data_IF_614114379966
#
_entry.id   IF_614114379966
#
_cell.length_a   1.000
_cell.length_b   1.000
_cell.length_c   1.000
_cell.angle_alpha   90.00
_cell.angle_beta   90.00
_cell.angle_gamma   90.00
#
_symmetry.space_group_name_H-M   'P 1'
#
loop_
_entity.id
_entity.type
_entity.pdbx_description
1 polymer ?
#
# COMPACT_ATOMS: atom_id res chain seq x y z
N UNK A 1 -2.00 -9.71 -33.13
CA UNK A 1 -0.59 -9.45 -32.14
C UNK A 1 -0.50 -10.07 -31.46
N UNK A 2 0.38 -10.83 -31.27
CA UNK A 2 0.49 -12.07 -29.69
C UNK A 2 1.64 -11.29 -29.08
N UNK A 3 0.92 -11.21 -27.37
CA UNK A 3 2.08 -10.63 -26.90
C UNK A 3 2.66 -11.60 -26.66
N UNK A 4 4.16 -11.25 -27.23
CA UNK A 4 5.12 -12.42 -27.07
C UNK A 4 5.84 -12.54 -25.56
N UNK A 5 5.62 -11.99 -24.43
CA UNK A 5 5.55 -12.20 -23.29
C UNK A 5 4.07 -11.82 -22.62
N UNK A 6 3.71 -12.99 -21.32
CA UNK A 6 2.29 -12.52 -20.81
C UNK A 6 2.56 -11.64 -20.03
N UNK A 7 2.20 -10.91 -20.13
CA UNK A 7 2.33 -9.31 -18.76
C UNK A 7 2.58 -9.64 -17.78
N UNK A 8 2.05 -11.08 -16.82
CA UNK A 8 2.33 -11.50 -16.16
C UNK A 8 3.99 -11.95 -15.64
N UNK A 9 4.72 -12.16 -16.46
CA UNK A 9 5.52 -12.33 -15.99
C UNK A 9 6.72 -10.80 -16.00
N UNK A 10 6.57 -10.38 -16.82
CA UNK A 10 7.01 -8.77 -17.33
C UNK A 10 7.89 -8.60 -15.82
N UNK A 11 7.78 -8.34 -14.79
CA UNK A 11 8.20 -8.02 -13.66
C UNK A 11 9.29 -8.69 -13.43
N UNK A 12 9.09 -10.03 -13.05
CA UNK A 12 10.46 -11.23 -13.00
C UNK A 12 11.27 -11.00 -14.25
N UNK A 13 10.90 -11.08 -15.26
CA UNK A 13 12.04 -11.00 -16.54
C UNK A 13 12.55 -9.67 -16.27
N UNK A 14 12.30 -8.32 -15.81
CA UNK A 14 12.86 -7.08 -15.47
C UNK A 14 13.90 -7.42 -14.45
N UNK A 15 13.38 -8.37 -12.72
CA UNK A 15 14.20 -8.82 -12.18
C UNK A 15 15.69 -9.17 -12.51
N UNK A 16 15.44 -10.13 -13.06
CA UNK A 16 16.57 -11.45 -14.01
C UNK A 16 17.29 -10.32 -14.48
N UNK A 17 17.11 -9.44 -15.71
CA UNK A 17 17.73 -8.85 -16.41
C UNK A 17 18.42 -7.57 -15.75
N UNK A 18 17.51 -7.07 -14.54
CA UNK A 18 18.57 -6.35 -13.26
C UNK A 18 19.65 -7.00 -13.06
N UNK A 19 19.23 -8.24 -12.53
CA UNK A 19 20.40 -9.61 -12.17
C UNK A 19 21.66 -9.06 -13.19
N UNK A 20 21.26 -9.58 -14.21
CA UNK A 20 22.45 -10.18 -15.23
C UNK A 20 23.28 -8.43 -15.74
N UNK A 21 22.01 -7.44 -15.62
CA UNK A 21 22.84 -5.85 -15.90
C UNK A 21 24.19 -6.10 -14.67
N UNK A 22 23.37 -6.19 -12.93
CA UNK A 22 24.34 -5.67 -12.10
C UNK A 22 25.39 -6.65 -11.82
N UNK A 23 25.40 -7.87 -12.52
CA UNK A 23 26.41 -8.48 -12.19
C UNK A 23 27.74 -7.85 -13.45
N UNK A 24 26.77 -7.67 -14.81
CA UNK A 24 27.62 -7.06 -15.60
C UNK A 24 29.12 -5.87 -15.26
N UNK A 25 27.68 -4.73 -14.52
CA UNK A 25 28.19 -3.97 -13.99
C UNK A 25 29.21 -3.84 -13.31
N UNK A 26 29.61 -5.05 -12.21
CA UNK A 26 30.37 -5.52 -10.88
C UNK A 26 31.29 -5.59 -11.62
N UNK A 27 31.32 -6.52 -12.37
CA UNK A 27 32.41 -7.21 -13.29
C UNK A 27 33.40 -6.00 -14.05
N UNK A 28 32.80 -5.35 -14.65
CA UNK A 28 33.04 -4.30 -15.56
C UNK A 28 33.98 -2.90 -14.86
N UNK A 29 33.24 -2.33 -13.45
CA UNK A 29 33.87 -1.56 -12.60
C UNK A 29 33.57 -1.89 -11.14
N UNK A 30 35.21 -3.27 -10.92
CA UNK A 30 34.95 -3.71 -9.52
C UNK A 30 35.25 -2.82 -8.39
N UNK A 31 35.52 -2.01 -8.36
CA UNK A 31 35.31 -0.59 -7.21
C UNK A 31 34.23 0.40 -7.00
N UNK A 32 33.25 0.00 -8.00
CA UNK A 32 32.14 0.35 -7.70
C UNK A 32 31.07 -0.50 -6.93
N UNK A 33 30.99 0.21 -5.15
CA UNK A 33 30.68 -0.73 -4.25
C UNK A 33 28.78 -0.81 -4.65
N UNK A 34 28.24 0.34 -5.16
CA UNK A 34 27.05 0.21 -5.34
C UNK A 34 26.44 -1.13 -6.24
N UNK A 35 27.65 -1.39 -7.33
CA UNK A 35 27.34 -2.41 -7.66
C UNK A 35 26.82 -3.37 -7.75
N UNK A 36 28.04 -4.40 -6.48
CA UNK A 36 27.34 -5.00 -5.91
C UNK A 36 26.28 -5.33 -4.90
N UNK A 37 25.95 -3.96 -4.15
CA UNK A 37 24.64 -4.09 -3.49
C UNK A 37 23.65 -4.17 -4.50
N UNK A 38 23.87 -3.69 -5.59
CA UNK A 38 22.61 -4.00 -6.60
C UNK A 38 22.51 -4.97 -7.15
N UNK A 39 23.91 -6.16 -7.01
CA UNK A 39 24.32 -7.51 -7.38
C UNK A 39 23.11 -7.79 -6.16
N UNK A 40 23.46 -8.01 -5.42
CA UNK A 40 22.86 -8.60 -3.83
C UNK A 40 20.88 -8.16 -4.06
N UNK A 41 20.65 -7.38 -4.00
CA UNK A 41 19.58 -6.98 -4.50
C UNK A 41 18.60 -7.68 -5.18
N UNK A 42 18.90 -7.31 -6.75
CA UNK A 42 18.14 -8.22 -7.84
C UNK A 42 18.53 -9.78 -7.68
N UNK A 43 19.66 -10.23 -6.95
CA UNK A 43 19.41 -11.53 -6.74
C UNK A 43 18.36 -12.18 -5.65
N UNK A 44 18.45 -11.06 -4.69
CA UNK A 44 17.43 -11.77 -3.53
C UNK A 44 15.74 -11.58 -4.51
N UNK A 45 15.45 -10.55 -5.26
CA UNK A 45 14.27 -10.09 -6.25
C UNK A 45 14.30 -11.61 -7.01
N UNK A 46 14.91 -11.81 -7.50
CA UNK A 46 15.31 -13.02 -8.85
C UNK A 46 14.90 -14.46 -7.82
N UNK A 47 15.46 -15.00 -6.62
CA UNK A 47 15.43 -16.06 -6.08
C UNK A 47 13.95 -16.15 -5.38
N UNK A 48 13.13 -15.03 -5.06
CA UNK A 48 11.79 -14.99 -4.95
C UNK A 48 11.20 -15.55 -5.68
N UNK A 49 11.30 -14.79 -6.92
CA UNK A 49 10.32 -14.98 -7.60
C UNK A 49 10.63 -16.06 -8.61
N UNK A 50 12.06 -16.88 -8.68
CA UNK A 50 11.59 -18.31 -8.61
C UNK A 50 11.18 -19.22 -7.57
N UNK A 51 11.34 -19.14 -6.49
CA UNK A 51 10.71 -19.70 -5.47
C UNK A 51 8.84 -19.42 -5.44
N UNK A 52 8.40 -18.24 -5.76
CA UNK A 52 6.66 -17.94 -6.14
C UNK A 52 6.38 -18.50 -7.19
N UNK A 53 7.49 -18.84 -7.91
CA UNK A 53 7.11 -19.94 -9.33
C UNK A 53 6.83 -21.28 -9.54
N UNK A 54 7.80 -21.65 -8.49
CA UNK A 54 7.95 -23.17 -7.46
C UNK A 54 7.00 -23.73 -6.66
N UNK A 55 6.21 -22.48 -5.61
CA UNK A 55 5.62 -22.90 -4.69
C UNK A 55 4.19 -23.04 -5.50
N UNK A 56 3.58 -24.31 -4.70
CA UNK A 56 1.60 -24.97 -5.46
C UNK A 56 0.86 -24.04 -4.53
N UNK A 57 1.03 -23.67 -3.52
CA UNK A 57 0.01 -22.85 -2.43
C UNK A 57 -0.71 -21.64 -3.01
N UNK A 58 0.07 -20.71 -2.94
CA UNK A 58 -0.64 -19.34 -4.01
C UNK A 58 -0.66 -19.43 -5.30
N UNK A 59 -1.65 -19.67 -5.83
CA UNK A 59 -2.37 -19.54 -7.25
C UNK A 59 -1.66 -17.79 -7.89
N UNK A 60 -1.81 -17.05 -6.84
CA UNK A 60 -1.71 -15.77 -7.59
C UNK A 60 -0.26 -15.36 -7.41
N UNK A 61 0.58 -15.85 -6.26
CA UNK A 61 1.99 -15.70 -6.26
C UNK A 61 2.49 -16.49 -7.98
N UNK A 62 2.25 -17.76 -8.18
CA UNK A 62 2.88 -18.59 -9.11
C UNK A 62 2.35 -17.69 -10.42
N UNK A 63 1.76 -16.64 -10.26
CA UNK A 63 1.55 -16.22 -11.78
C UNK A 63 1.81 -14.43 -11.91
N UNK A 64 2.01 -14.39 -10.73
CA UNK A 64 2.46 -12.55 -11.07
C UNK A 64 3.57 -12.85 -9.49
N UNK A 65 4.82 -13.26 -10.32
CA UNK A 65 5.95 -13.73 -9.01
C UNK A 65 6.65 -12.05 -8.99
N UNK A 66 7.66 -12.08 -7.98
CA UNK A 66 7.93 -11.08 -7.49
C UNK A 66 6.43 -9.75 -7.25
N UNK A 67 5.97 -9.62 -8.39
CA UNK A 67 4.75 -8.21 -8.10
C UNK A 67 3.71 -8.54 -7.16
N UNK A 68 3.10 -10.02 -7.13
CA UNK A 68 1.89 -10.25 -6.22
C UNK A 68 1.93 -10.05 -5.37
N UNK A 69 3.66 -9.81 -4.17
CA UNK A 69 3.48 -9.44 -3.22
C UNK A 69 3.28 -8.00 -2.59
N UNK A 70 3.19 -7.32 -3.50
CA UNK A 70 2.59 -5.84 -3.54
C UNK A 70 0.74 -5.49 -3.17
N UNK A 71 0.26 -6.76 -3.94
CA UNK A 71 -1.33 -7.00 -3.42
C UNK A 71 -1.21 -7.28 -1.64
N UNK A 72 -0.47 -8.44 -1.46
CA UNK A 72 -0.44 -8.36 -0.09
C UNK A 72 0.27 -7.07 1.13
N UNK A 73 1.11 -6.61 0.50
CA UNK A 73 1.21 -5.41 1.14
C UNK A 73 -0.06 -3.89 1.28
N UNK A 74 -0.23 -4.12 0.36
CA UNK A 74 -1.55 -3.39 0.06
C UNK A 74 -2.42 -3.38 1.04
N UNK A 75 -3.09 -4.26 0.82
CA UNK A 75 -4.22 -5.38 1.65
C UNK A 75 -3.68 -5.02 3.41
N UNK A 76 -2.45 -5.09 3.33
CA UNK A 76 -1.89 -4.80 4.90
C UNK A 76 -2.04 -3.50 5.53
N UNK A 77 -1.78 -2.74 4.70
CA UNK A 77 -2.02 -1.43 4.78
C UNK A 77 -3.22 -0.15 4.57
N UNK A 78 -4.06 -1.31 3.75
CA UNK A 78 -5.74 -0.23 3.62
C UNK A 78 -6.56 -0.31 4.56
N UNK A 79 -6.03 -0.83 5.89
CA UNK A 79 -6.76 -0.78 6.86
C UNK A 79 -6.19 0.69 7.69
N UNK A 80 -4.92 1.06 8.09
CA UNK A 80 -4.12 2.26 8.63
C UNK A 80 -4.67 3.74 7.87
N UNK A 81 -4.83 3.27 6.27
CA UNK A 81 -4.56 3.92 5.52
C UNK A 81 -6.36 4.89 5.53
N UNK A 82 -7.34 3.83 5.57
CA UNK A 82 -9.09 4.00 5.95
C UNK A 82 -8.66 4.95 7.33
N UNK A 83 -8.30 4.20 8.28
CA UNK A 83 -8.65 5.06 9.82
C UNK A 83 -8.16 6.07 9.71
N UNK A 84 -6.72 7.10 9.40
CA UNK A 84 -6.40 8.10 9.09
C UNK A 84 -6.98 9.07 8.69
N UNK A 85 -7.09 8.61 6.69
CA UNK A 85 -7.27 9.53 6.03
C UNK A 85 -8.72 9.79 5.39
N UNK A 86 -9.43 8.31 5.66
CA UNK A 86 -10.78 8.54 5.79
C UNK A 86 -11.79 8.65 6.35
N UNK A 87 -11.32 8.17 7.39
CA UNK A 87 -11.94 8.44 8.94
C UNK A 87 -12.22 9.73 9.43
N UNK A 88 -12.71 10.70 8.47
CA UNK A 88 -12.79 12.05 9.05
C UNK A 88 -14.22 11.70 10.30
N UNK A 89 -13.97 12.81 11.41
CA UNK A 89 -14.52 12.89 12.36
C UNK A 89 -16.26 13.46 11.82
N UNK A 90 -16.42 13.60 10.66
CA UNK A 90 -17.85 13.82 10.24
C UNK A 90 -18.41 12.92 9.30
N UNK A 91 -17.65 11.66 9.20
CA UNK A 91 -18.44 10.93 7.94
C UNK A 91 -19.10 9.58 9.10
N UNK A 92 -20.36 9.87 8.36
CA UNK A 92 -21.46 9.25 8.88
C UNK A 92 -21.36 7.56 8.34
N UNK A 93 -21.34 6.92 9.51
CA UNK A 93 -21.67 5.50 10.22
C UNK A 93 -21.78 5.73 10.92
N UNK A 94 -23.23 4.46 11.52
CA UNK A 94 -24.35 5.46 11.94
C UNK A 94 -24.64 6.51 13.00
N UNK A 95 -23.45 6.82 13.46
CA UNK A 95 -23.53 8.29 14.93
C UNK A 95 -21.65 8.34 14.32
N UNK A 96 -21.25 10.02 14.74
CA UNK A 96 -20.66 10.48 14.47
C UNK A 96 -19.76 9.84 15.57
N UNK A 97 -17.98 10.62 15.60
CA UNK A 97 -17.24 10.79 16.96
C UNK A 97 -18.37 11.94 18.13
N UNK A 98 -18.77 12.73 17.01
CA UNK A 98 -19.45 13.98 18.25
C UNK A 98 -20.68 13.28 18.71
N UNK A 99 -21.36 12.53 18.00
CA UNK A 99 -22.54 11.97 18.88
C UNK A 99 -22.21 10.78 19.76
N UNK A 100 -21.30 9.97 19.35
CA UNK A 100 -20.85 9.12 20.95
C UNK A 100 -20.14 9.30 21.90
N UNK A 101 -19.63 10.52 21.35
CA UNK A 101 -18.76 11.60 22.87
C UNK A 101 -19.76 12.30 23.43
N UNK A 102 -21.04 12.74 22.85
CA UNK A 102 -22.23 13.28 23.31
C UNK A 102 -23.05 12.17 24.63
N UNK A 103 -23.03 11.04 24.04
CA UNK A 103 -23.94 10.22 24.97
C UNK A 103 -23.01 9.82 26.09
N UNK A 104 -21.67 9.43 25.84
CA UNK A 104 -20.99 9.25 27.25
C UNK A 104 -20.91 10.07 27.69
N UNK A 105 -20.45 11.47 27.55
CA UNK A 105 -20.95 12.54 28.54
C UNK A 105 -21.99 12.67 28.85
N UNK A 106 -23.43 12.58 28.23
CA UNK A 106 -24.47 12.52 29.30
C UNK A 106 -24.72 11.30 30.18
N UNK A 107 -24.14 9.70 29.82
CA UNK A 107 -24.20 8.59 30.60
C UNK A 107 -23.32 9.25 31.83
N UNK A 108 -22.03 9.92 31.97
CA UNK A 108 -21.49 10.22 33.16
C UNK A 108 -22.00 11.78 33.96
N UNK A 109 -22.73 12.21 33.57
CA UNK A 109 -23.55 13.37 33.92
C UNK A 109 -22.82 14.80 33.96
N UNK A 110 -21.97 14.51 32.98
CA UNK A 110 -21.33 15.88 32.95
C UNK A 110 -22.06 16.56 31.72
N UNK A 111 -21.92 18.15 32.88
CA UNK A 111 -22.85 19.59 31.90
C UNK A 111 -22.50 19.55 30.43
N UNK A 112 -23.03 19.47 29.85
CA UNK A 112 -22.91 19.90 28.16
C UNK A 112 -23.51 21.04 27.37
N UNK A 113 -23.10 21.98 27.82
CA UNK A 113 -22.80 23.47 27.56
C UNK A 113 -22.14 23.69 26.48
N UNK A 114 -22.26 22.89 25.21
CA UNK A 114 -21.33 23.34 24.00
C UNK A 114 -22.35 24.30 23.47
N UNK A 115 -21.88 25.69 23.00
CA UNK A 115 -21.98 26.86 22.33
C UNK A 115 -22.87 26.34 20.73
N UNK A 116 -24.09 26.29 20.18
CA UNK A 116 -24.51 25.89 19.45
C UNK A 116 -24.16 26.88 17.78
N UNK A 117 -22.56 27.51 18.01
CA UNK A 117 -22.26 27.58 16.78
C UNK A 117 -22.25 26.34 15.67
N UNK A 118 -22.22 26.77 14.35
CA UNK A 118 -22.30 25.36 13.58
C UNK A 118 -21.20 25.71 12.84
N UNK A 119 -20.51 24.29 12.82
CA UNK A 119 -18.90 24.21 12.32
C UNK A 119 -18.78 24.14 10.78
N UNK A 120 -20.70 24.04 10.45
CA UNK A 120 -20.41 24.51 8.91
C UNK A 120 -19.97 25.32 7.76
N UNK A 121 -19.65 25.86 7.03
CA UNK A 121 -19.29 26.88 7.06
C UNK A 121 -20.37 27.92 6.11
N UNK A 122 -21.28 28.30 6.96
CA UNK A 122 -22.14 29.34 6.59
C UNK A 122 -22.16 30.11 5.78
N UNK A 123 -21.35 30.36 4.78
CA UNK A 123 -20.65 31.52 3.56
C UNK A 123 -21.01 30.90 2.39
N UNK A 124 -21.03 29.60 2.18
CA UNK A 124 -21.49 28.60 0.61
C UNK A 124 -22.86 29.55 0.24
N UNK A 125 -23.26 29.94 -0.68
CA UNK A 125 -24.05 30.45 -1.49
C UNK A 125 -25.13 28.55 -2.03
N UNK A 126 -26.01 28.44 -1.56
CA UNK A 126 -27.07 27.84 -1.57
C UNK A 126 -28.06 27.16 -0.17
N UNK A 127 -27.55 28.11 0.90
CA UNK A 127 -28.69 27.71 2.18
C UNK A 127 -29.06 29.41 2.25
N UNK A 128 -30.67 29.35 1.56
CA UNK A 128 -31.70 30.42 2.27
C UNK A 128 -32.37 29.69 2.67
#
# INVERSE_FOLDING_TARGET
MTTLFPARYIAFALCVAGLVASVAAALLMPHAWAAWVATGLFAVLTATGVHDVRQQRHAILRNYPVIGHLRFLLEYIRPEMRQYFIESDTEASPFSRAQRSLVYQRAKGDPDNRPFGTQLNVSLAGYE
#
